data_IF_466071468258
#
_entry.id   IF_466071468258
#
_cell.length_a   1.000
_cell.length_b   1.000
_cell.length_c   1.000
_cell.angle_alpha   90.00
_cell.angle_beta   90.00
_cell.angle_gamma   90.00
#
_symmetry.space_group_name_H-M   'P 1'
#
loop_
_entity.id
_entity.type
_entity.pdbx_description
1 polymer ?
#
# COMPACT_ATOMS: atom_id res chain seq x y z
N UNK A 1 27.51 -20.52 -4.61
CA UNK A 1 27.32 -19.60 -3.97
C UNK A 1 26.23 -18.64 -3.14
N UNK A 2 26.31 -18.33 -2.18
CA UNK A 2 25.14 -17.19 -1.56
C UNK A 2 25.20 -16.21 -0.51
N UNK A 3 24.59 -15.23 -0.76
CA UNK A 3 25.11 -14.16 0.16
C UNK A 3 23.77 -13.47 0.65
N UNK A 4 23.46 -13.08 1.81
CA UNK A 4 22.63 -12.33 2.45
C UNK A 4 22.85 -11.10 3.03
N UNK A 5 21.97 -10.59 3.13
CA UNK A 5 21.74 -9.34 3.79
C UNK A 5 20.84 -9.29 4.82
N UNK A 6 20.82 -9.08 5.88
CA UNK A 6 19.56 -8.91 7.20
C UNK A 6 19.30 -7.27 6.87
N UNK A 7 18.33 -6.57 6.84
CA UNK A 7 17.63 -5.35 6.74
C UNK A 7 16.77 -5.06 8.32
N UNK A 8 17.29 -4.35 8.80
CA UNK A 8 16.48 -4.19 10.51
C UNK A 8 16.15 -2.55 10.47
N UNK A 9 14.77 -2.51 10.61
CA UNK A 9 14.14 -1.29 10.70
C UNK A 9 14.74 -0.77 11.90
N UNK A 10 14.94 0.45 12.36
CA UNK A 10 15.39 1.17 13.44
C UNK A 10 14.00 1.15 14.32
N UNK A 11 13.21 1.72 13.01
CA UNK A 11 12.07 2.36 14.05
C UNK A 11 11.14 1.22 14.37
N UNK A 12 10.67 1.44 15.38
CA UNK A 12 9.92 0.56 16.50
C UNK A 12 8.18 1.09 16.39
N UNK A 13 8.09 2.08 15.41
CA UNK A 13 6.32 2.13 15.25
C UNK A 13 6.10 0.88 14.35
N UNK A 14 4.55 0.30 14.45
CA UNK A 14 4.00 -0.72 13.98
C UNK A 14 3.45 0.23 12.68
N UNK A 15 3.65 1.47 13.06
CA UNK A 15 2.85 1.73 11.52
C UNK A 15 4.02 1.96 10.31
N UNK A 16 5.07 1.80 10.81
CA UNK A 16 6.23 1.58 9.88
C UNK A 16 6.77 0.47 9.35
N UNK A 17 6.56 0.64 7.97
CA UNK A 17 6.93 -0.61 7.71
C UNK A 17 8.25 -0.43 6.33
N UNK A 18 9.07 -1.34 6.61
CA UNK A 18 9.82 -1.39 5.58
C UNK A 18 10.07 -1.99 4.16
N UNK A 19 10.30 -1.15 2.71
CA UNK A 19 10.22 -1.45 1.83
C UNK A 19 11.85 -1.48 1.19
N UNK A 20 11.70 -2.98 0.18
CA UNK A 20 13.11 -2.92 -1.37
C UNK A 20 12.86 -2.92 -1.93
N UNK A 21 13.28 -1.85 -2.92
CA UNK A 21 13.39 -1.82 -4.37
C UNK A 21 14.55 -2.42 -4.99
N UNK A 22 14.27 -3.24 -6.01
CA UNK A 22 15.43 -3.69 -6.42
C UNK A 22 15.71 -2.76 -8.07
N UNK A 23 16.56 -2.23 -8.46
CA UNK A 23 16.98 -1.69 -9.81
C UNK A 23 18.79 -2.00 -10.63
N UNK A 24 18.66 -1.92 -11.88
CA UNK A 24 19.73 -2.37 -12.32
C UNK A 24 20.17 -4.36 -12.50
N UNK A 25 18.98 -4.72 -12.32
CA UNK A 25 19.56 -6.30 -12.21
C UNK A 25 19.84 -6.97 -13.63
N UNK A 26 20.89 -7.77 -13.42
CA UNK A 26 21.41 -8.76 -14.73
C UNK A 26 21.28 -9.81 -14.01
N UNK A 27 20.41 -10.86 -14.06
CA UNK A 27 20.74 -12.53 -13.74
C UNK A 27 20.14 -13.06 -14.62
N UNK A 28 20.51 -14.06 -14.78
CA UNK A 28 20.22 -15.29 -15.82
C UNK A 28 18.96 -15.70 -15.73
N UNK A 29 18.54 -15.76 -16.67
CA UNK A 29 16.77 -16.17 -17.37
C UNK A 29 16.45 -17.45 -16.86
N UNK A 30 15.92 -17.22 -15.97
CA UNK A 30 15.30 -18.93 -15.38
C UNK A 30 15.33 -19.08 -14.46
N UNK A 31 15.81 -18.51 -13.40
CA UNK A 31 15.90 -19.13 -11.78
C UNK A 31 16.50 -20.37 -11.30
N UNK A 32 17.10 -20.65 -11.81
CA UNK A 32 17.66 -22.26 -11.29
C UNK A 32 19.19 -21.76 -11.33
N UNK A 33 19.78 -20.94 -12.28
CA UNK A 33 20.89 -20.35 -12.03
C UNK A 33 21.25 -19.28 -11.23
N UNK A 34 20.69 -18.31 -11.33
CA UNK A 34 20.65 -16.97 -10.29
C UNK A 34 19.19 -16.75 -10.03
N UNK A 35 19.38 -16.87 -8.29
CA UNK A 35 18.13 -15.90 -7.98
C UNK A 35 18.45 -15.17 -7.03
N UNK A 36 17.02 -13.57 -6.60
CA UNK A 36 17.00 -13.34 -5.67
C UNK A 36 15.71 -13.71 -5.14
N UNK A 37 15.71 -14.14 -3.31
CA UNK A 37 14.63 -14.38 -3.16
C UNK A 37 14.32 -13.28 -1.51
N UNK A 38 13.21 -12.61 -0.62
CA UNK A 38 13.37 -12.02 -0.32
C UNK A 38 12.01 -12.71 0.65
N UNK A 39 12.66 -12.73 2.15
CA UNK A 39 11.78 -13.24 3.05
C UNK A 39 11.08 -12.05 4.63
N UNK A 40 10.07 -11.96 4.56
CA UNK A 40 9.37 -11.43 5.48
C UNK A 40 9.58 -11.88 7.17
N UNK A 41 11.23 -11.59 7.68
CA UNK A 41 11.80 -11.56 9.08
C UNK A 41 13.04 -12.10 8.62
N UNK A 42 14.20 -12.16 9.58
CA UNK A 42 15.36 -12.44 10.15
C UNK A 42 15.97 -13.66 9.53
N UNK A 43 14.97 -14.66 8.79
CA UNK A 43 15.88 -16.13 8.51
C UNK A 43 14.86 -16.44 6.96
N UNK A 44 15.17 -17.32 6.14
CA UNK A 44 14.82 -18.07 5.43
C UNK A 44 13.81 -19.21 5.76
N UNK A 45 13.36 -19.34 6.65
CA UNK A 45 12.06 -19.90 7.48
C UNK A 45 11.34 -19.14 8.19
N UNK A 46 11.40 -17.51 7.54
CA UNK A 46 10.26 -16.43 7.70
C UNK A 46 9.17 -16.42 6.38
N UNK A 47 8.18 -15.74 5.71
CA UNK A 47 7.65 -15.73 4.90
C UNK A 47 8.24 -15.71 3.62
N UNK A 48 7.88 -16.52 2.51
CA UNK A 48 8.75 -15.86 1.50
C UNK A 48 7.88 -14.52 0.70
N UNK A 49 8.49 -13.46 0.61
CA UNK A 49 7.39 -12.50 -0.34
C UNK A 49 7.59 -12.21 -1.87
N UNK A 50 8.95 -12.99 -1.77
CA UNK A 50 8.92 -13.28 -3.67
C UNK A 50 10.31 -13.94 -3.90
N UNK A 51 10.30 -14.49 -4.93
CA UNK A 51 11.68 -15.04 -5.69
C UNK A 51 11.67 -14.54 -7.10
N UNK A 52 12.59 -13.85 -7.67
CA UNK A 52 12.69 -13.99 -9.33
C UNK A 52 14.55 -13.92 -9.28
N UNK A 53 14.34 -13.43 -11.14
CA UNK A 53 15.43 -13.67 -12.28
C UNK A 53 15.40 -12.64 -13.01
N UNK A 54 16.25 -12.79 -14.00
CA UNK A 54 16.23 -11.87 -15.14
C UNK A 54 16.45 -10.26 -14.79
N UNK A 55 15.47 -9.63 -15.44
CA UNK A 55 15.90 -8.20 -15.71
C UNK A 55 14.62 -7.14 -14.28
N UNK A 56 13.50 -8.30 -14.05
CA UNK A 56 12.80 -7.95 -13.28
C UNK A 56 13.03 -6.79 -12.32
N UNK A 57 12.50 -5.91 -11.97
CA UNK A 57 12.53 -4.59 -10.79
C UNK A 57 11.90 -4.61 -9.98
N UNK A 58 11.54 -5.81 -9.45
CA UNK A 58 10.43 -5.46 -8.09
C UNK A 58 10.77 -5.03 -6.56
N UNK A 59 9.64 -4.47 -5.87
CA UNK A 59 9.40 -4.19 -4.89
C UNK A 59 8.50 -5.01 -3.66
N UNK A 60 9.57 -5.02 -2.69
CA UNK A 60 9.09 -6.12 -1.66
C UNK A 60 8.50 -4.89 -0.24
N UNK A 61 7.37 -5.08 0.38
CA UNK A 61 7.30 -4.67 2.08
C UNK A 61 7.38 -6.05 2.79
N UNK A 62 7.93 -5.44 3.49
CA UNK A 62 7.86 -6.87 5.07
C UNK A 62 6.75 -6.09 5.80
N UNK A 63 5.46 -7.05 6.59
CA UNK A 63 5.17 -6.69 7.86
C UNK A 63 6.03 -6.88 8.95
N UNK A 64 7.04 -7.46 9.45
CA UNK A 64 8.12 -7.23 10.31
C UNK A 64 8.85 -6.01 9.88
N UNK A 65 9.73 -6.24 11.49
CA UNK A 65 10.77 -4.68 11.24
C UNK A 65 12.63 -5.22 10.51
N UNK A 66 12.32 -6.67 10.40
CA UNK A 66 13.21 -7.43 9.69
C UNK A 66 12.87 -7.62 8.47
N UNK A 67 13.64 -7.79 7.77
CA UNK A 67 13.72 -8.43 5.85
C UNK A 67 15.14 -8.80 5.73
N UNK A 68 14.73 -10.21 5.20
CA UNK A 68 16.17 -11.18 4.84
C UNK A 68 15.95 -10.87 3.36
N UNK A 69 17.49 -10.84 2.63
CA UNK A 69 17.38 -10.50 0.95
C UNK A 69 18.09 -11.63 0.83
N UNK A 70 18.35 -12.90 0.17
CA UNK A 70 19.44 -13.81 -0.07
C UNK A 70 19.21 -13.81 -1.49
N UNK A 71 20.61 -13.70 -1.85
CA UNK A 71 21.09 -14.14 -3.32
C UNK A 71 21.64 -15.63 -3.35
N UNK A 72 21.48 -16.44 -4.02
CA UNK A 72 21.45 -17.44 -4.55
C UNK A 72 22.14 -17.50 -6.48
N UNK A 73 23.51 -17.94 -6.19
CA UNK A 73 23.57 -18.57 -8.14
C UNK A 73 24.87 -19.75 -8.08
N UNK A 74 24.29 -20.47 -8.94
CA UNK A 74 25.23 -21.96 -9.29
C UNK A 74 26.33 -21.39 -10.54
N UNK A 75 26.56 -20.22 -11.20
CA UNK A 75 26.80 -19.70 -12.06
C UNK A 75 28.81 -19.70 -12.00
N UNK A 76 29.49 -19.71 -12.66
CA UNK A 76 30.78 -19.47 -12.56
C UNK A 76 30.85 -18.07 -13.35
N UNK A 77 29.57 -18.06 -14.59
CA UNK A 77 29.79 -16.47 -15.56
C UNK A 77 29.72 -15.35 -14.34
N UNK A 78 30.41 -14.47 -14.86
CA UNK A 78 29.95 -13.36 -14.34
C UNK A 78 28.54 -12.53 -14.73
N UNK A 79 27.60 -11.75 -14.19
CA UNK A 79 26.69 -11.20 -14.13
C UNK A 79 26.90 -9.98 -13.28
N UNK A 80 26.40 -8.93 -13.71
CA UNK A 80 25.99 -7.56 -13.09
C UNK A 80 25.23 -7.50 -11.91
N UNK A 81 24.64 -8.52 -11.46
CA UNK A 81 23.73 -8.62 -10.00
C UNK A 81 22.97 -7.80 -10.38
N UNK A 82 22.49 -7.03 -8.89
CA UNK A 82 21.80 -6.23 -8.56
C UNK A 82 21.85 -5.41 -7.70
N UNK A 83 21.15 -4.12 -7.90
CA UNK A 83 21.15 -2.91 -6.89
C UNK A 83 19.74 -3.00 -6.04
N UNK A 84 19.99 -2.42 -5.10
CA UNK A 84 18.87 -2.87 -3.57
C UNK A 84 18.89 -1.55 -3.26
N UNK A 85 17.92 -0.81 -3.15
CA UNK A 85 17.53 0.54 -2.10
C UNK A 85 16.71 0.04 -1.29
N UNK A 86 16.65 -0.01 0.51
CA UNK A 86 15.55 0.30 1.33
C UNK A 86 15.02 1.16 1.96
N UNK A 87 13.88 1.68 2.12
CA UNK A 87 13.78 2.55 2.92
C UNK A 87 12.35 2.49 3.93
N UNK A 88 12.28 3.09 5.27
CA UNK A 88 10.94 2.57 5.69
C UNK A 88 9.60 4.04 5.43
N UNK A 89 8.71 3.52 5.25
CA UNK A 89 7.58 4.60 5.14
C UNK A 89 7.03 4.13 6.33
N UNK A 90 5.93 5.33 6.58
CA UNK A 90 4.57 5.05 7.39
C UNK A 90 3.53 4.14 6.49
N UNK A 91 3.22 3.19 6.64
CA UNK A 91 1.85 1.96 6.47
C UNK A 91 0.90 3.24 6.42
N UNK A 92 0.82 4.04 5.43
CA UNK A 92 -0.50 4.86 5.23
C UNK A 92 -1.54 3.81 4.76
N UNK A 93 -2.52 3.92 6.64
CA UNK A 93 -3.21 3.05 7.33
C UNK A 93 -4.27 2.76 6.07
N UNK A 94 -4.22 1.43 6.05
CA UNK A 94 -5.64 1.27 5.20
C UNK A 94 -6.92 1.95 5.44
N UNK A 95 -6.79 2.90 4.40
CA UNK A 95 -8.28 3.47 3.94
C UNK A 95 -8.37 3.24 2.17
N UNK A 96 -8.73 1.71 2.80
CA UNK A 96 -9.54 1.02 2.12
C UNK A 96 -11.31 1.61 3.06
N UNK A 97 -11.55 3.11 2.40
CA UNK A 97 -12.75 3.29 3.13
C UNK A 97 -13.80 2.10 2.43
N UNK A 98 -14.46 1.49 3.48
CA UNK A 98 -15.26 0.50 3.10
C UNK A 98 -16.48 1.29 2.35
N UNK A 99 -16.67 1.69 1.07
CA UNK A 99 -17.49 2.09 0.41
C UNK A 99 -19.18 2.95 1.47
N UNK A 100 -18.41 3.54 2.59
CA UNK A 100 -19.95 4.23 3.45
C UNK A 100 -20.93 4.78 2.57
N UNK A 101 -20.43 4.96 1.10
CA UNK A 101 -21.75 5.64 0.13
C UNK A 101 -22.79 4.84 0.15
N UNK A 102 -22.47 3.28 0.48
CA UNK A 102 -23.74 2.67 0.49
C UNK A 102 -24.64 2.75 1.63
N UNK A 103 -24.25 3.13 2.94
CA UNK A 103 -24.83 3.38 4.27
C UNK A 103 -26.21 4.71 4.14
N UNK A 104 -24.59 6.08 3.18
CA UNK A 104 -25.03 6.78 3.37
C UNK A 104 -26.63 6.85 2.36
N UNK A 105 -25.77 6.08 0.87
CA UNK A 105 -26.79 5.87 -0.22
C UNK A 105 -28.39 5.53 1.21
N UNK A 106 -28.50 4.43 1.45
CA UNK A 106 -29.25 3.32 2.14
C UNK A 106 -29.78 4.40 2.97
N UNK A 107 -29.44 5.32 3.98
CA UNK A 107 -29.85 6.17 4.83
C UNK A 107 -30.76 7.20 3.78
N UNK A 108 -30.45 7.71 3.10
CA UNK A 108 -31.32 8.82 2.14
C UNK A 108 -32.23 8.30 1.51
N UNK A 109 -32.14 6.93 1.28
CA UNK A 109 -33.37 6.57 0.70
C UNK A 109 -34.15 6.25 1.47
N UNK A 110 -34.03 6.05 2.67
CA UNK A 110 -34.61 5.18 3.92
C UNK A 110 -35.56 6.95 4.37
N UNK A 111 -34.78 8.14 4.15
CA UNK A 111 -35.43 9.10 5.08
C UNK A 111 -36.30 9.39 3.76
N UNK A 112 -36.03 9.56 2.65
CA UNK A 112 -36.96 10.06 0.96
C UNK A 112 -38.25 9.03 1.56
N UNK A 113 -38.29 7.97 1.35
CA UNK A 113 -39.27 7.15 1.64
C UNK A 113 -39.99 7.46 2.76
N UNK A 114 -39.54 7.29 4.39
CA UNK A 114 -40.48 8.17 5.29
C UNK A 114 -40.91 9.04 5.17
N UNK A 115 -40.33 9.99 4.25
CA UNK A 115 -40.01 11.52 4.33
C UNK A 115 -41.70 11.53 3.27
N UNK A 116 -41.32 10.62 2.27
CA UNK A 116 -42.37 10.89 0.91
C UNK A 116 -43.87 10.70 1.94
N UNK A 117 -43.78 9.47 2.59
CA UNK A 117 -45.03 8.76 3.21
C UNK A 117 -45.51 9.46 4.27
N UNK A 118 -44.98 10.22 5.29
CA UNK A 118 -45.25 11.04 5.72
C UNK A 118 -45.82 12.55 5.74
N UNK A 119 -45.36 12.48 4.07
CA UNK A 119 -45.33 13.75 3.30
C UNK A 119 -46.59 13.93 3.00
N UNK A 120 -47.12 12.45 1.80
CA UNK A 120 -48.20 11.42 1.45
C UNK A 120 -49.53 11.89 2.37
N UNK A 121 -49.33 11.17 3.67
CA UNK A 121 -50.34 11.36 4.69
C UNK A 121 -50.58 12.39 4.73
N UNK A 122 -49.79 13.59 5.44
CA UNK A 122 -49.79 14.64 5.50
C UNK A 122 -50.68 15.46 4.57
N UNK A 123 -50.19 15.92 3.17
CA UNK A 123 -50.81 16.22 2.15
C UNK A 123 -52.14 15.72 1.74
N UNK A 124 -52.15 14.55 2.23
CA UNK A 124 -53.33 13.44 1.95
C UNK A 124 -54.79 14.27 2.98
N UNK A 125 -54.07 14.09 4.05
CA UNK A 125 -54.88 15.08 5.32
C UNK A 125 -54.87 16.41 4.93
N UNK A 126 -54.13 17.34 3.93
CA UNK A 126 -53.84 18.79 4.59
C UNK A 126 -54.53 19.34 2.62
N UNK A 127 -54.22 18.28 1.67
CA UNK A 127 -54.23 18.66 0.21
C UNK A 127 -55.03 18.03 -0.76
N UNK A 128 -56.04 17.25 -0.14
CA UNK A 128 -57.23 16.66 -0.12
C UNK A 128 -57.92 17.56 -1.14
N UNK A 129 -57.25 18.85 -1.49
CA UNK A 129 -57.43 19.86 -2.47
C UNK A 129 -56.98 20.76 -2.62
N UNK A 130 -56.00 21.02 -4.11
CA UNK A 130 -55.03 22.03 -4.28
C UNK A 130 -54.07 22.09 -4.04
N UNK A 131 -53.19 21.80 -5.62
CA UNK A 131 -51.92 22.54 -6.38
C UNK A 131 -51.14 23.28 -5.72
N UNK A 132 -49.70 22.77 -5.92
CA UNK A 132 -48.49 23.29 -5.39
C UNK A 132 -47.77 24.05 -6.22
N UNK A 133 -46.97 25.11 -5.69
CA UNK A 133 -46.16 25.71 -6.51
C UNK A 133 -44.85 26.77 -5.47
N UNK A 134 -43.54 26.69 -5.74
CA UNK A 134 -43.01 27.47 -4.81
C UNK A 134 -41.77 27.10 -4.38
N UNK A 135 -40.69 27.84 -5.06
CA UNK A 135 -38.58 27.50 -5.01
C UNK A 135 -38.14 27.43 -3.80
N UNK A 136 -37.16 27.47 -3.72
CA UNK A 136 -36.27 28.20 -3.28
C UNK A 136 -35.06 27.76 -1.70
N UNK A 137 -34.16 27.89 -1.11
CA UNK A 137 -32.63 27.73 -1.66
C UNK A 137 -31.68 28.08 -0.94
N UNK A 138 -30.19 28.12 -1.09
CA UNK A 138 -29.28 29.02 0.24
C UNK A 138 -28.45 28.01 1.06
N UNK A 139 -27.00 28.32 0.32
CA UNK A 139 -26.15 28.63 1.92
C UNK A 139 -25.42 27.38 1.95
N UNK A 140 -23.93 27.23 1.42
CA UNK A 140 -22.63 27.75 2.16
C UNK A 140 -21.98 27.14 3.23
N UNK A 141 -21.14 26.28 3.06
CA UNK A 141 -19.80 26.26 4.83
C UNK A 141 -18.56 25.85 4.00
N UNK A 142 -17.68 26.53 4.42
CA UNK A 142 -15.87 26.45 3.81
C UNK A 142 -15.36 25.46 5.28
N UNK A 143 -14.73 24.09 5.25
CA UNK A 143 -13.78 23.87 6.46
C UNK A 143 -12.27 23.41 5.54
N UNK A 144 -11.52 24.36 5.89
CA UNK A 144 -9.71 24.41 5.68
C UNK A 144 -9.29 23.12 6.83
N UNK A 145 -8.80 21.84 6.55
CA UNK A 145 -7.77 21.41 7.48
C UNK A 145 -6.71 21.52 7.26
N UNK A 146 -5.46 21.41 8.04
CA UNK A 146 -4.16 22.29 8.20
C UNK A 146 -3.59 20.04 7.98
N UNK A 147 -2.97 20.36 7.41
CA UNK A 147 -2.04 18.72 7.43
C UNK A 147 -1.01 19.05 8.01
N UNK A 148 -0.50 18.23 8.73
CA UNK A 148 1.00 18.60 9.59
C UNK A 148 1.50 17.30 8.78
N UNK A 149 2.81 17.73 8.23
CA UNK A 149 3.49 16.98 7.19
C UNK A 149 4.98 16.88 8.49
N UNK A 150 4.82 14.72 8.98
CA UNK A 150 5.84 14.75 9.44
C UNK A 150 6.66 14.29 8.13
N UNK A 151 7.93 14.59 8.05
CA UNK A 151 8.94 14.32 7.37
C UNK A 151 9.72 13.31 8.21
N UNK A 152 9.28 11.99 7.61
CA UNK A 152 10.06 10.58 8.23
C UNK A 152 10.62 10.94 6.75
N UNK A 153 11.92 11.13 7.57
CA UNK A 153 13.84 10.93 6.81
C UNK A 153 13.45 9.14 6.32
N UNK A 154 13.28 9.10 4.97
CA UNK A 154 14.03 8.05 4.13
C UNK A 154 15.01 7.74 4.16
N UNK A 155 15.90 7.16 5.21
CA UNK A 155 16.98 6.47 5.32
C UNK A 155 17.17 6.07 4.16
N UNK A 156 17.36 6.20 2.63
CA UNK A 156 17.91 4.83 1.45
C UNK A 156 19.39 4.40 1.91
N UNK A 157 19.07 2.68 1.94
CA UNK A 157 20.69 2.47 1.88
C UNK A 157 20.81 1.65 0.83
N UNK A 158 21.63 2.01 -0.26
CA UNK A 158 21.62 0.67 -1.28
C UNK A 158 22.93 -0.31 -1.09
N UNK A 159 22.14 -1.94 -1.53
CA UNK A 159 23.10 -2.82 -1.38
C UNK A 159 23.27 -3.08 -3.06
N UNK A 160 24.79 -3.70 -3.16
CA UNK A 160 25.20 -4.23 -4.26
C UNK A 160 25.62 -6.23 -4.45
N UNK A 161 24.76 -6.22 -5.09
CA UNK A 161 25.54 -8.27 -5.10
C UNK A 161 26.20 -7.99 -6.19
N UNK A 162 27.91 -7.34 -6.60
CA UNK A 162 28.54 -7.35 -7.68
C UNK A 162 29.10 -8.65 -7.16
N UNK A 163 29.00 -9.71 -8.56
CA UNK A 163 29.79 -10.60 -8.91
C UNK A 163 31.60 -9.89 -8.86
N UNK A 164 32.24 -9.49 -8.15
CA UNK A 164 33.33 -9.36 -8.35
C UNK A 164 34.11 -10.42 -7.54
N UNK A 165 34.96 -11.38 -8.33
CA UNK A 165 36.09 -12.14 -7.46
C UNK A 165 37.44 -11.55 -7.85
N UNK A 166 38.02 -11.37 -6.71
CA UNK A 166 39.53 -11.52 -6.49
C UNK A 166 40.09 -9.97 -6.37
#
# INVERSE_FOLDING_TARGET
>A
MSRSWSIRSKNADENVVLEVAFSDIYLSSGCETDSVSVYDGPTEYDVLLGKWCGDDQPKFVTSSRDMLVVFHTNSTAEHTGFLASYHTQLQSSRFKHPNHIWLCIALLILIILVGCFLLGRYLFRKYGHHQWSGKGNKGTESMGSRMDIYDHASTSVSMKSLLETF
#
